data_IF_083578494414
#
_entry.id   IF_083578494414
#
_cell.length_a   1.000
_cell.length_b   1.000
_cell.length_c   1.000
_cell.angle_alpha   90.00
_cell.angle_beta   90.00
_cell.angle_gamma   90.00
#
_symmetry.space_group_name_H-M   'P 1'
#
loop_
_entity.id
_entity.type
_entity.pdbx_description
1 polymer ?
#
# COMPACT_ATOMS: atom_id res chain seq x y z
N UNK A 1 10.58 -10.62 11.12
CA UNK A 1 10.58 -9.87 10.48
C UNK A 1 8.55 -10.33 9.60
N UNK A 2 8.39 -9.54 9.72
CA UNK A 2 7.05 -9.81 8.88
C UNK A 2 7.32 -9.83 7.08
N UNK A 3 7.07 -10.38 6.70
CA UNK A 3 7.08 -10.48 4.86
C UNK A 3 6.13 -8.98 4.74
N UNK A 4 6.30 -8.01 3.29
CA UNK A 4 5.15 -7.09 3.48
C UNK A 4 4.36 -8.00 2.00
N UNK A 5 3.48 -8.25 2.38
CA UNK A 5 2.30 -8.96 1.33
C UNK A 5 1.85 -7.96 1.21
N UNK A 6 1.85 -8.02 -0.69
CA UNK A 6 1.06 -7.16 -1.60
C UNK A 6 -0.74 -7.64 -1.83
N UNK A 7 -1.54 -6.88 -1.42
CA UNK A 7 -2.72 -7.81 -1.09
C UNK A 7 -3.34 -8.09 -2.33
N UNK A 8 -2.59 -7.82 -3.72
CA UNK A 8 -3.00 -7.96 -5.01
C UNK A 8 -2.36 -8.97 -5.41
N UNK A 9 -1.64 -9.90 -4.61
CA UNK A 9 -0.87 -11.09 -4.80
C UNK A 9 -1.16 -12.08 -3.57
N UNK A 10 -2.05 -11.78 -2.90
CA UNK A 10 -2.68 -12.85 -2.39
C UNK A 10 -4.18 -13.48 -2.90
N UNK A 11 -4.07 -15.01 -2.91
CA UNK A 11 -5.29 -15.60 -3.18
C UNK A 11 -6.17 -15.52 -1.97
N UNK A 12 -8.09 -15.62 -1.85
CA UNK A 12 -7.93 -15.22 -0.81
C UNK A 12 -8.73 -16.30 0.57
N UNK A 13 -7.89 -17.22 0.63
CA UNK A 13 -7.18 -18.24 1.21
C UNK A 13 -6.32 -17.65 1.87
N UNK A 14 -4.97 -17.13 1.37
CA UNK A 14 -4.14 -16.51 2.15
C UNK A 14 -4.36 -15.43 2.57
N UNK A 15 -5.45 -14.57 2.29
CA UNK A 15 -5.82 -13.28 3.30
C UNK A 15 -6.94 -13.93 4.22
N UNK A 16 -7.24 -14.96 4.16
CA UNK A 16 -8.48 -15.46 4.90
C UNK A 16 -7.27 -15.70 6.51
N UNK A 17 -6.11 -16.94 6.05
CA UNK A 17 -5.25 -17.19 6.92
C UNK A 17 -4.61 -15.86 7.72
N UNK A 18 -3.82 -14.76 7.00
CA UNK A 18 -3.66 -13.42 7.71
C UNK A 18 -4.60 -12.99 8.54
N UNK A 19 -5.72 -12.96 8.03
CA UNK A 19 -6.75 -12.28 8.97
C UNK A 19 -6.96 -12.85 10.39
N UNK A 20 -7.41 -14.47 10.16
CA UNK A 20 -7.44 -15.04 11.19
C UNK A 20 -5.78 -15.15 12.30
N UNK A 21 -5.19 -15.32 11.56
CA UNK A 21 -3.51 -15.00 12.54
C UNK A 21 -3.28 -14.06 13.40
N UNK A 22 -4.32 -12.73 13.24
CA UNK A 22 -3.90 -11.40 14.26
C UNK A 22 -2.88 -10.71 13.08
N UNK A 23 -2.35 -10.87 11.77
CA UNK A 23 -2.00 -9.93 10.94
C UNK A 23 -2.77 -8.87 10.08
N UNK A 24 -4.22 -8.54 10.99
CA UNK A 24 -4.93 -7.60 10.22
C UNK A 24 -4.70 -6.47 9.75
N UNK A 25 -3.65 -5.82 10.04
CA UNK A 25 -3.32 -4.63 9.31
C UNK A 25 -3.52 -4.24 7.98
N UNK A 26 -3.83 -3.21 7.34
CA UNK A 26 -3.93 -3.63 5.47
C UNK A 26 -4.22 -2.14 5.84
N UNK A 27 -3.07 -1.49 4.75
CA UNK A 27 -2.56 0.25 3.91
C UNK A 27 -3.18 0.18 2.77
N UNK A 28 -3.86 1.12 3.02
CA UNK A 28 -4.27 1.44 1.75
C UNK A 28 -3.97 2.35 1.14
N UNK A 29 -2.75 2.52 0.21
CA UNK A 29 -2.30 3.94 -0.64
C UNK A 29 -3.85 5.05 -1.29
N UNK A 30 -4.01 6.04 -0.40
CA UNK A 30 -4.53 6.67 -1.64
C UNK A 30 -4.03 8.58 -1.61
N UNK A 31 -4.06 9.05 -3.44
CA UNK A 31 -3.69 10.13 -3.83
C UNK A 31 -4.97 10.45 -4.48
N UNK A 32 -4.36 11.44 -5.15
CA UNK A 32 -5.19 12.50 -6.44
C UNK A 32 -4.31 12.25 -8.17
N UNK A 33 -5.07 12.48 -8.68
CA UNK A 33 -4.78 12.99 -10.16
C UNK A 33 -4.53 14.49 -10.06
N UNK A 34 -3.79 15.42 -9.89
CA UNK A 34 -4.28 16.98 -10.13
C UNK A 34 -2.69 17.12 -10.30
N UNK A 35 -2.78 18.57 -10.70
CA UNK A 35 -1.64 19.38 -11.65
C UNK A 35 -0.83 19.31 -9.86
N UNK A 36 0.71 19.57 -10.68
CA UNK A 36 1.78 19.75 -9.70
C UNK A 36 3.02 20.59 -9.94
N UNK A 37 2.31 21.86 -11.13
CA UNK A 37 3.07 22.54 -12.12
C UNK A 37 3.98 22.15 -12.77
N UNK A 38 4.79 22.53 -13.71
CA UNK A 38 5.09 22.42 -14.84
C UNK A 38 6.94 21.12 -14.54
N UNK A 39 6.83 20.66 -13.45
CA UNK A 39 7.70 20.22 -13.16
C UNK A 39 7.61 18.65 -12.33
N UNK A 40 6.31 18.23 -11.92
CA UNK A 40 6.30 17.18 -11.41
C UNK A 40 4.90 16.54 -12.31
N UNK A 41 4.92 15.12 -12.15
CA UNK A 41 3.65 14.21 -12.95
C UNK A 41 2.16 14.80 -12.11
N UNK A 42 0.89 14.67 -12.72
CA UNK A 42 -0.22 14.33 -12.13
C UNK A 42 -0.71 13.16 -11.00
N UNK A 43 0.05 12.38 -11.06
CA UNK A 43 -0.04 11.24 -9.99
C UNK A 43 0.87 11.47 -9.25
N UNK A 44 1.82 12.62 -8.36
CA UNK A 44 2.72 12.73 -7.27
C UNK A 44 2.01 12.22 -6.41
N UNK A 45 0.65 12.57 -5.60
CA UNK A 45 0.32 12.18 -4.15
C UNK A 45 0.21 10.36 -4.25
N UNK A 46 -0.28 9.96 -5.70
CA UNK A 46 -0.67 8.38 -5.27
C UNK A 46 1.06 7.59 -5.14
N UNK A 47 2.65 8.51 -5.63
CA UNK A 47 3.50 8.22 -5.83
C UNK A 47 3.79 8.48 -4.20
N UNK A 48 3.51 9.92 -3.40
CA UNK A 48 4.69 9.51 -2.00
C UNK A 48 3.54 8.62 -1.37
N UNK A 49 2.03 8.40 -1.36
CA UNK A 49 1.02 7.82 -0.63
C UNK A 49 1.58 6.18 -0.86
N UNK A 50 1.79 5.54 -1.97
CA UNK A 50 2.42 4.45 -2.07
C UNK A 50 3.72 4.05 -1.34
N UNK A 51 4.54 5.04 -1.15
CA UNK A 51 6.14 4.84 -1.14
C UNK A 51 5.72 4.94 0.61
N UNK A 52 4.98 5.76 1.19
CA UNK A 52 4.85 5.55 2.53
C UNK A 52 4.03 4.75 2.95
N UNK A 53 3.16 3.79 2.85
CA UNK A 53 2.40 2.71 2.88
C UNK A 53 3.70 1.78 3.07
N UNK A 54 4.36 1.42 1.92
CA UNK A 54 5.65 0.16 1.84
C UNK A 54 6.39 0.31 2.76
N UNK A 55 6.91 1.64 3.02
CA UNK A 55 8.02 1.69 4.11
C UNK A 55 7.14 1.94 5.74
N UNK A 56 5.93 1.78 5.57
CA UNK A 56 5.31 1.79 7.00
C UNK A 56 5.03 0.40 7.10
N UNK A 57 4.77 -0.16 5.81
CA UNK A 57 4.30 -1.92 6.05
C UNK A 57 5.87 -2.85 6.72
N UNK A 58 7.14 -2.19 6.25
CA UNK A 58 8.13 -2.83 6.60
C UNK A 58 8.46 -2.79 7.84
N UNK A 59 7.94 -2.52 8.88
CA UNK A 59 7.97 -2.17 10.35
C UNK A 59 7.42 -3.17 11.10
#
# INVERSE_FOLDING_TARGET
MSAICHFERLSWTELAAHRDGGSGLVLLPCGATEQHGPHLPVNTDTVIADRVCLEAASR
#
